data_IF_326671729805
#
_entry.id   IF_326671729805
#
_cell.length_a   1.000
_cell.length_b   1.000
_cell.length_c   1.000
_cell.angle_alpha   90.00
_cell.angle_beta   90.00
_cell.angle_gamma   90.00
#
_symmetry.space_group_name_H-M   'P 1'
#
loop_
_entity.id
_entity.type
_entity.pdbx_description
1 polymer ?
#
# COMPACT_ATOMS: atom_id res chain seq x y z
N UNK A 1 11.97 -14.55 -2.32
CA UNK A 1 11.06 -15.25 -3.40
C UNK A 1 9.90 -14.72 -3.01
N UNK A 2 9.29 -13.41 -3.51
CA UNK A 2 10.09 -12.49 -4.12
C UNK A 2 8.81 -11.39 -4.36
N UNK A 3 8.93 -10.52 -3.05
CA UNK A 3 8.03 -9.36 -3.06
C UNK A 3 8.05 -8.32 -4.37
N UNK A 4 6.89 -9.03 -5.41
CA UNK A 4 7.04 -8.18 -6.68
C UNK A 4 6.56 -6.31 -6.64
N UNK A 5 8.02 -6.23 -6.81
CA UNK A 5 8.48 -4.75 -6.91
C UNK A 5 7.81 -3.29 -7.55
N UNK A 6 6.17 -3.53 -7.20
CA UNK A 6 5.54 -2.76 -8.07
C UNK A 6 6.00 -1.24 -7.72
N UNK A 7 6.34 -0.86 -9.21
CA UNK A 7 6.05 0.98 -9.41
C UNK A 7 5.39 1.40 -9.50
N UNK A 8 5.16 3.06 -9.16
CA UNK A 8 4.28 3.85 -9.63
C UNK A 8 3.93 3.65 -11.49
N UNK A 9 4.27 2.88 -11.69
CA UNK A 9 3.83 2.93 -13.30
C UNK A 9 2.70 1.86 -13.33
N UNK A 10 2.66 0.92 -12.12
CA UNK A 10 1.14 -0.32 -12.70
C UNK A 10 0.41 0.45 -12.02
N UNK A 11 0.27 1.95 -11.29
CA UNK A 11 -0.74 2.46 -10.99
C UNK A 11 -1.32 3.26 -11.66
N UNK A 12 -2.53 2.90 -12.78
CA UNK A 12 -3.09 4.00 -13.59
C UNK A 12 -3.85 4.95 -12.81
N UNK A 13 -4.32 6.00 -12.87
CA UNK A 13 -4.55 7.44 -12.53
C UNK A 13 -3.96 7.98 -10.99
N UNK A 14 -5.18 8.59 -10.26
CA UNK A 14 -4.72 8.87 -9.06
C UNK A 14 -3.46 9.48 -9.09
N UNK A 15 -3.11 10.90 -9.93
CA UNK A 15 -1.70 11.34 -9.52
C UNK A 15 -1.61 12.32 -8.75
N UNK A 16 -2.75 13.04 -8.40
CA UNK A 16 -2.51 13.92 -7.02
C UNK A 16 -2.16 13.37 -5.99
N UNK A 17 -2.73 12.10 -5.69
CA UNK A 17 -2.67 11.02 -4.42
C UNK A 17 -1.45 10.10 -5.05
N UNK A 18 -0.85 10.22 -6.10
CA UNK A 18 0.66 9.59 -6.19
C UNK A 18 1.64 10.58 -5.64
N UNK A 19 1.50 11.93 -5.63
CA UNK A 19 1.85 13.01 -5.21
C UNK A 19 2.20 13.05 -3.96
N UNK A 20 1.32 13.19 -2.96
CA UNK A 20 0.98 13.14 -1.75
C UNK A 20 1.63 11.79 -1.48
N UNK A 21 1.63 10.60 -1.50
CA UNK A 21 1.92 9.45 -1.06
C UNK A 21 3.72 9.46 -1.70
N UNK A 22 4.15 10.00 -2.39
CA UNK A 22 5.79 10.30 -2.62
C UNK A 22 6.36 11.25 -1.49
N UNK A 23 5.46 12.44 -1.03
CA UNK A 23 6.08 13.05 -0.04
C UNK A 23 6.25 12.02 1.17
N UNK A 24 5.02 11.58 1.32
CA UNK A 24 4.63 10.82 2.61
C UNK A 24 5.27 9.49 2.67
N UNK A 25 6.11 9.19 1.88
CA UNK A 25 7.20 8.15 1.68
C UNK A 25 8.50 8.24 2.42
N UNK A 26 8.98 9.41 2.06
CA UNK A 26 10.22 9.99 2.40
C UNK A 26 10.07 10.45 4.45
N UNK A 27 9.01 10.32 4.90
CA UNK A 27 8.59 10.68 6.26
C UNK A 27 8.77 9.61 7.07
N UNK A 28 9.00 9.29 7.78
CA UNK A 28 9.21 7.90 8.81
C UNK A 28 8.23 7.53 9.66
N UNK A 29 6.64 7.82 9.51
CA UNK A 29 5.41 8.17 9.80
C UNK A 29 4.87 7.48 9.49
N UNK A 30 3.52 7.13 10.26
CA UNK A 30 2.32 6.14 10.04
C UNK A 30 1.28 6.75 8.81
N UNK A 31 1.15 6.06 8.07
CA UNK A 31 0.42 6.45 6.62
C UNK A 31 -0.83 5.38 6.92
N UNK A 32 -2.17 5.92 6.59
CA UNK A 32 -3.12 5.22 6.45
C UNK A 32 -3.96 5.26 5.27
N UNK A 33 -4.17 4.16 4.48
CA UNK A 33 -4.98 4.16 3.11
C UNK A 33 -6.09 3.88 2.81
N UNK A 34 -7.38 4.85 2.95
CA UNK A 34 -8.74 4.82 2.91
C UNK A 34 -9.39 4.12 1.59
N UNK A 35 -10.35 3.83 1.37
CA UNK A 35 -10.88 3.31 -0.04
C UNK A 35 -11.61 2.31 0.09
N UNK A 36 -12.68 1.96 -0.96
CA UNK A 36 -13.48 0.70 -0.76
C UNK A 36 -12.77 -0.66 -1.16
N UNK A 37 -13.41 -1.45 -0.72
CA UNK A 37 -12.85 -3.43 -1.01
C UNK A 37 -12.33 -2.87 -2.68
N UNK A 38 -10.90 -3.42 -2.87
CA UNK A 38 -10.98 -3.62 -4.34
C UNK A 38 -10.58 -2.43 -4.91
N UNK A 39 -9.96 -1.33 -4.82
CA UNK A 39 -9.69 -0.41 -5.01
C UNK A 39 -8.04 -0.28 -5.08
N UNK A 40 -7.19 -1.27 -4.90
CA UNK A 40 -5.62 -1.36 -5.07
C UNK A 40 -5.15 -0.84 -3.92
N UNK A 41 -5.79 -0.80 -2.53
CA UNK A 41 -5.47 -0.11 -2.03
C UNK A 41 -3.63 -0.79 -1.35
N UNK A 42 -3.28 -2.24 -1.59
CA UNK A 42 -2.26 -2.65 -1.32
C UNK A 42 -1.12 -2.30 -2.17
N UNK A 43 -1.52 -2.15 -3.28
CA UNK A 43 -0.23 -1.66 -4.27
C UNK A 43 -0.07 -0.08 -4.12
N UNK A 44 -0.66 0.46 -3.69
CA UNK A 44 -0.13 2.25 -2.37
C UNK A 44 0.33 1.71 -1.70
N UNK A 45 0.15 1.05 -0.77
CA UNK A 45 0.90 0.41 0.16
C UNK A 45 2.18 -0.14 -0.25
N UNK A 46 2.70 -0.67 -0.94
CA UNK A 46 3.76 -1.93 -1.70
C UNK A 46 4.52 -0.17 -2.56
N UNK A 47 4.18 0.49 -2.89
CA UNK A 47 4.48 1.77 -3.59
C UNK A 47 5.16 2.53 -2.50
N UNK A 48 4.49 2.80 -1.75
CA UNK A 48 4.97 3.59 -0.92
C UNK A 48 6.15 2.90 0.30
N UNK A 49 6.26 1.63 0.28
CA UNK A 49 7.07 0.86 1.11
C UNK A 49 8.64 1.16 0.31
N UNK A 50 8.43 0.80 -0.49
CA UNK A 50 9.61 0.77 -2.39
C UNK A 50 10.51 1.94 -2.64
N UNK A 51 9.37 3.35 -2.03
CA UNK A 51 10.16 4.86 -2.11
C UNK A 51 10.81 5.11 -1.27
N UNK A 52 10.24 4.45 0.64
CA UNK A 52 10.41 4.83 1.73
C UNK A 52 11.90 4.46 2.32
N UNK A 53 12.61 4.85 2.90
CA UNK A 53 14.26 4.55 3.96
C UNK A 53 13.92 3.10 4.33
N UNK A 54 12.63 2.70 3.92
CA UNK A 54 12.57 0.98 4.68
C UNK A 54 12.56 -0.17 3.41
N UNK A 55 12.63 0.62 2.34
CA UNK A 55 12.75 0.03 1.40
C UNK A 55 13.61 -1.48 1.17
N UNK A 56 14.82 -1.36 1.82
CA UNK A 56 15.38 -2.84 1.90
C UNK A 56 14.99 -3.59 2.70
N UNK A 57 14.25 -3.60 3.91
CA UNK A 57 13.42 -3.99 4.33
C UNK A 57 12.42 -4.93 4.49
N UNK A 58 12.07 -5.59 5.09
CA UNK A 58 10.59 -6.76 4.88
C UNK A 58 9.17 -6.02 4.92
N UNK A 59 8.78 -6.21 3.88
CA UNK A 59 7.31 -5.79 3.34
C UNK A 59 6.15 -6.55 3.71
N UNK A 60 5.87 -6.42 5.30
CA UNK A 60 4.73 -7.59 5.64
C UNK A 60 3.31 -7.11 5.81
N UNK A 61 2.48 -7.57 5.00
CA UNK A 61 1.02 -7.39 4.58
C UNK A 61 0.22 -8.29 5.72
N UNK A 62 -0.64 -7.56 6.36
CA UNK A 62 -1.51 -8.55 7.25
C UNK A 62 -2.59 -8.42 6.84
N UNK A 63 -4.06 -8.69 5.79
CA UNK A 63 -4.87 -8.58 5.18
C UNK A 63 -6.31 -9.06 6.49
N UNK A 64 -6.95 -8.42 7.07
CA UNK A 64 -7.91 -8.47 8.23
C UNK A 64 -8.96 -8.75 7.27
N UNK A 65 -9.26 -10.08 6.96
CA UNK A 65 -10.49 -10.32 6.59
C UNK A 65 -11.83 -10.42 7.30
N UNK A 66 -13.19 -10.09 7.03
CA UNK A 66 -14.25 -9.65 7.31
C UNK A 66 -14.91 -10.94 7.79
N UNK A 67 -14.28 -12.06 8.94
CA UNK A 67 -15.21 -12.75 8.67
C UNK A 67 -16.42 -12.72 9.16
N UNK A 68 -17.42 -13.12 8.53
CA UNK A 68 -18.83 -13.00 8.71
C UNK A 68 -19.25 -14.25 9.47
N UNK A 69 -19.31 -14.10 10.71
CA UNK A 69 -19.46 -15.16 11.45
C UNK A 69 -21.01 -15.41 11.19
N UNK A 70 -21.28 -17.05 10.36
CA UNK A 70 -22.20 -17.43 9.57
C UNK A 70 -22.89 -17.82 11.05
N UNK A 71 -23.46 -17.70 12.04
CA UNK A 71 -24.18 -18.61 13.04
C UNK A 71 -25.64 -19.47 12.43
N UNK A 72 -25.24 -21.31 12.19
CA UNK A 72 -26.24 -22.01 12.34
C UNK A 72 -26.96 -22.31 13.38
#
# INVERSE_FOLDING_TARGET
MGGTQTLWDNIFGYEELKNKARILAGIPDNILIIGESGVGKRLFAEAIHNQSARKDGPFITIEIPSKKYRCF
#
